data_IF_342400496570
#
_entry.id   IF_342400496570
#
_cell.length_a   1.000
_cell.length_b   1.000
_cell.length_c   1.000
_cell.angle_alpha   90.00
_cell.angle_beta   90.00
_cell.angle_gamma   90.00
#
_symmetry.space_group_name_H-M   'P 1'
#
loop_
_entity.id
_entity.type
_entity.pdbx_description
1 polymer ?
#
# COMPACT_ATOMS: atom_id res chain seq x y z
N UNK A 1 -10.39 30.86 15.93
CA UNK A 1 -10.70 29.41 17.01
C UNK A 1 -9.89 28.20 16.54
N UNK A 2 -9.11 28.07 17.14
CA UNK A 2 -8.16 27.16 17.13
C UNK A 2 -8.75 25.72 17.25
N UNK A 3 -8.89 24.60 16.19
CA UNK A 3 -8.53 23.11 16.05
C UNK A 3 -7.99 22.41 16.95
N UNK A 4 -8.52 21.86 18.44
CA UNK A 4 -8.19 21.09 19.19
C UNK A 4 -8.57 20.18 18.66
N UNK A 5 -7.39 19.49 17.75
CA UNK A 5 -7.52 18.20 17.74
C UNK A 5 -7.38 17.09 18.90
N UNK A 6 -6.51 17.22 19.97
CA UNK A 6 -6.30 16.48 21.14
C UNK A 6 -7.56 16.67 21.91
N UNK A 7 -8.26 17.01 22.30
CA UNK A 7 -9.65 17.22 22.59
C UNK A 7 -10.31 16.20 21.81
N UNK A 8 -10.59 16.56 20.40
CA UNK A 8 -11.25 16.09 19.65
C UNK A 8 -11.20 14.47 19.34
N UNK A 9 -10.17 13.99 19.22
CA UNK A 9 -9.63 12.62 19.53
C UNK A 9 -10.15 12.17 21.02
N UNK A 10 -9.84 12.55 22.32
CA UNK A 10 -10.19 12.10 23.75
C UNK A 10 -11.87 12.24 23.53
N UNK A 11 -12.23 12.94 23.68
CA UNK A 11 -13.96 13.43 23.47
C UNK A 11 -14.53 12.52 22.61
N UNK A 12 -13.97 12.13 21.49
CA UNK A 12 -14.58 10.63 20.57
C UNK A 12 -13.77 9.22 20.78
N UNK A 13 -12.76 9.10 21.04
CA UNK A 13 -12.86 7.78 20.68
C UNK A 13 -13.68 6.52 21.07
N UNK A 14 -14.16 6.73 22.09
CA UNK A 14 -15.31 5.81 22.45
C UNK A 14 -16.55 5.55 21.93
N UNK A 15 -16.70 6.53 20.40
CA UNK A 15 -18.08 6.39 19.28
C UNK A 15 -16.92 6.05 18.12
N UNK A 16 -15.64 5.74 18.31
CA UNK A 16 -15.08 4.60 16.43
C UNK A 16 -15.81 3.59 16.05
N UNK A 17 -15.93 2.97 16.69
CA UNK A 17 -16.97 1.95 15.96
C UNK A 17 -18.81 2.24 15.40
N UNK A 18 -18.96 3.22 16.27
CA UNK A 18 -19.81 3.84 15.68
C UNK A 18 -20.19 4.87 14.31
N UNK A 19 -19.26 5.70 14.56
CA UNK A 19 -18.74 7.36 13.43
C UNK A 19 -18.02 5.66 12.19
N UNK A 20 -17.53 4.99 12.18
CA UNK A 20 -16.96 3.70 11.31
C UNK A 20 -18.12 3.16 10.24
N UNK A 21 -19.14 2.30 10.93
CA UNK A 21 -20.18 2.03 11.07
C UNK A 21 -21.49 2.27 10.42
N UNK A 22 -21.69 3.89 10.85
CA UNK A 22 -22.11 5.21 10.24
C UNK A 22 -21.65 5.77 8.55
N UNK A 23 -20.66 6.04 8.96
CA UNK A 23 -20.07 6.78 7.74
C UNK A 23 -18.87 7.09 7.07
N UNK A 24 -18.73 5.28 7.15
CA UNK A 24 -17.32 5.11 6.30
C UNK A 24 -17.84 3.30 5.89
N UNK A 25 -18.03 2.06 6.41
CA UNK A 25 -18.25 0.90 6.49
C UNK A 25 -19.01 -0.11 7.26
N UNK A 26 -20.48 0.18 6.91
CA UNK A 26 -21.55 -0.46 8.07
C UNK A 26 -20.98 -2.49 7.82
N UNK A 27 -20.54 -2.80 6.64
CA UNK A 27 -20.32 -4.22 6.76
C UNK A 27 -19.46 -4.55 7.30
N UNK A 28 -17.89 -3.72 7.06
CA UNK A 28 -16.54 -4.07 8.05
C UNK A 28 -16.47 -3.81 9.06
N UNK A 29 -17.59 -3.08 10.14
CA UNK A 29 -17.68 -2.44 11.24
C UNK A 29 -18.20 -3.74 11.74
N UNK A 30 -19.30 -4.58 10.80
CA UNK A 30 -20.08 -5.59 11.65
C UNK A 30 -18.91 -6.79 11.44
N UNK A 31 -17.97 -6.98 10.35
CA UNK A 31 -17.60 -7.96 10.60
C UNK A 31 -16.21 -7.98 11.63
N UNK A 32 -15.50 -7.10 12.00
CA UNK A 32 -14.80 -6.42 12.91
C UNK A 32 -15.40 -6.97 14.48
N UNK A 33 -16.81 -6.59 15.04
CA UNK A 33 -17.51 -6.92 15.77
C UNK A 33 -17.33 -8.73 16.05
N UNK A 34 -17.92 -9.10 14.69
CA UNK A 34 -18.13 -10.50 14.61
C UNK A 34 -17.15 -11.55 15.17
N UNK A 35 -15.66 -10.75 14.44
CA UNK A 35 -14.55 -11.52 14.52
C UNK A 35 -13.45 -11.09 16.21
N UNK A 36 -14.24 -10.23 16.98
CA UNK A 36 -13.60 -9.83 18.33
C UNK A 36 -12.55 -9.02 17.50
N UNK A 37 -12.29 -8.28 17.12
CA UNK A 37 -11.39 -6.84 16.07
C UNK A 37 -11.83 -5.39 16.52
N UNK A 38 -12.86 -5.80 17.10
CA UNK A 38 -13.65 -3.88 17.22
C UNK A 38 -13.43 -3.75 18.42
N UNK A 39 -11.94 -3.57 18.90
CA UNK A 39 -11.23 -2.98 19.88
C UNK A 39 -10.88 -1.43 19.40
N UNK A 40 -11.36 -0.61 20.54
CA UNK A 40 -10.46 0.80 20.94
C UNK A 40 -9.22 0.93 21.26
N UNK A 41 -8.06 1.08 20.13
CA UNK A 41 -6.77 1.63 20.77
C UNK A 41 -6.37 2.74 20.62
N UNK A 42 -5.67 2.33 22.09
CA UNK A 42 -5.80 3.82 22.50
C UNK A 42 -3.81 4.31 22.63
N UNK A 43 -3.47 3.49 22.89
CA UNK A 43 -1.54 3.33 22.40
C UNK A 43 -1.20 2.34 21.90
N UNK A 44 -0.08 2.62 21.01
CA UNK A 44 0.89 1.91 20.35
C UNK A 44 2.31 2.30 20.25
N UNK A 45 3.41 1.82 20.57
CA UNK A 45 4.28 1.36 20.66
C UNK A 45 5.22 -0.16 20.31
N UNK A 46 6.38 0.17 19.04
CA UNK A 46 7.03 -0.93 18.57
C UNK A 46 5.87 -1.65 18.29
N UNK A 47 6.24 -2.93 18.34
CA UNK A 47 5.43 -4.15 18.34
C UNK A 47 3.95 -4.54 19.05
N UNK A 48 3.55 -3.46 20.11
CA UNK A 48 2.54 -3.42 21.14
C UNK A 48 1.74 -2.33 20.92
N UNK A 49 -0.13 -3.15 21.06
CA UNK A 49 -0.99 -2.20 20.97
C UNK A 49 -1.54 -2.43 22.07
N UNK A 50 -2.50 -1.20 22.54
CA UNK A 50 -3.42 -1.35 23.96
C UNK A 50 -4.89 -0.78 23.62
N UNK A 51 -5.72 -1.21 24.26
CA UNK A 51 -6.84 -1.10 24.21
C UNK A 51 -7.18 -0.01 25.33
N UNK A 52 -8.78 0.20 25.35
CA UNK A 52 -8.66 1.39 26.67
C UNK A 52 -9.09 0.59 27.56
N UNK A 53 -9.19 -0.47 27.41
CA UNK A 53 -9.33 -1.41 28.98
C UNK A 53 -7.92 -2.12 29.63
N UNK A 54 -6.89 -1.31 28.76
CA UNK A 54 -5.64 -1.63 29.03
C UNK A 54 -4.98 -2.93 29.01
N UNK A 55 -5.64 -3.83 28.00
CA UNK A 55 -4.96 -4.94 27.31
C UNK A 55 -4.48 -4.38 26.51
N UNK A 56 -2.71 -5.41 26.27
CA UNK A 56 -1.65 -5.08 25.43
C UNK A 56 -1.83 -6.38 24.64
N UNK A 57 -1.38 -6.14 23.75
CA UNK A 57 -1.92 -7.21 22.07
C UNK A 57 -0.47 -6.68 21.59
N UNK A 58 0.32 -7.84 21.35
CA UNK A 58 1.36 -8.02 19.98
C UNK A 58 1.14 -8.52 18.86
N UNK A 59 1.25 -6.93 17.92
CA UNK A 59 0.53 -6.77 16.65
C UNK A 59 1.65 -7.77 15.46
N UNK A 60 1.26 -8.91 15.26
CA UNK A 60 1.85 -9.87 14.44
C UNK A 60 1.50 -9.33 13.04
N UNK A 61 0.29 -8.52 12.49
CA UNK A 61 -0.42 -8.15 11.70
C UNK A 61 0.54 -6.91 10.63
N UNK A 62 1.16 -5.82 11.67
CA UNK A 62 2.02 -5.27 11.51
C UNK A 62 1.80 -4.25 10.52
N UNK A 63 0.24 -3.80 10.20
CA UNK A 63 -0.54 -3.11 8.74
C UNK A 63 -0.36 -3.27 7.70
N UNK A 64 -0.19 -4.96 7.79
CA UNK A 64 0.07 -5.88 6.64
C UNK A 64 1.62 -5.42 6.08
N UNK A 65 2.92 -5.41 7.17
CA UNK A 65 3.97 -5.07 6.49
C UNK A 65 4.47 -3.52 6.29
N UNK A 66 3.23 -2.81 6.79
CA UNK A 66 3.56 -0.64 7.09
C UNK A 66 3.96 -0.54 8.58
N UNK A 67 4.24 -1.26 9.45
CA UNK A 67 4.74 -1.23 10.59
C UNK A 67 6.39 -1.88 10.60
N UNK A 68 7.11 -2.11 9.99
CA UNK A 68 8.23 -2.99 9.79
C UNK A 68 9.43 -2.21 10.93
N UNK A 69 9.32 -1.09 10.72
CA UNK A 69 10.48 -0.20 12.38
C UNK A 69 9.41 -0.28 13.00
N UNK A 70 8.48 -0.90 13.70
CA UNK A 70 7.23 -0.82 14.47
C UNK A 70 6.42 0.42 14.80
N UNK A 71 5.52 0.72 15.78
CA UNK A 71 4.59 1.69 16.06
C UNK A 71 5.24 2.59 16.61
N UNK A 72 4.86 4.08 16.16
CA UNK A 72 5.45 5.56 16.98
C UNK A 72 6.64 5.35 16.54
N UNK A 73 7.56 4.84 16.14
CA UNK A 73 9.18 4.92 16.48
C UNK A 73 9.94 6.20 16.24
N UNK A 74 10.30 6.36 17.84
CA UNK A 74 11.18 7.53 17.67
C UNK A 74 11.66 8.14 16.98
N UNK A 75 12.46 8.07 16.67
CA UNK A 75 13.09 8.54 15.42
C UNK A 75 12.65 9.04 14.30
N UNK A 76 11.59 7.96 13.83
CA UNK A 76 10.65 8.63 12.94
C UNK A 76 9.60 9.62 13.10
N UNK A 77 9.43 9.63 14.41
CA UNK A 77 8.29 10.95 15.14
C UNK A 77 9.33 11.74 14.65
N UNK A 78 10.47 12.07 15.38
CA UNK A 78 10.94 13.08 15.71
C UNK A 78 11.46 13.67 14.24
N UNK A 79 12.29 12.58 13.16
CA UNK A 79 12.27 13.56 11.91
C UNK A 79 11.04 13.97 11.36
N UNK A 80 9.86 13.57 11.49
CA UNK A 80 8.55 13.97 10.87
C UNK A 80 8.31 15.39 11.89
N UNK A 81 7.90 15.68 13.00
CA UNK A 81 8.12 16.97 13.70
C UNK A 81 8.89 17.97 13.73
N UNK A 82 10.16 17.56 13.05
CA UNK A 82 11.66 18.16 12.69
C UNK A 82 11.16 19.38 11.50
N UNK A 83 10.82 18.00 10.48
CA UNK A 83 10.69 18.61 9.19
C UNK A 83 9.16 19.65 9.50
N UNK A 84 8.22 19.28 9.91
CA UNK A 84 6.73 20.04 9.98
C UNK A 84 7.16 21.36 11.18
N UNK A 85 8.12 21.61 11.68
CA UNK A 85 8.86 22.93 12.35
C UNK A 85 9.49 23.77 11.38
N UNK A 86 10.41 23.13 9.85
CA UNK A 86 10.78 23.94 9.77
C UNK A 86 10.44 24.69 9.10
N UNK A 87 8.73 24.98 8.11
CA UNK A 87 7.97 25.92 7.57
C UNK A 87 8.18 25.37 6.09
N UNK A 88 9.03 24.60 5.26
CA UNK A 88 9.54 24.79 4.42
C UNK A 88 8.05 24.50 3.15
N UNK A 89 8.40 24.85 1.80
CA UNK A 89 7.33 24.86 1.04
C UNK A 89 7.16 23.36 0.91
N UNK A 90 5.54 22.79 0.35
CA UNK A 90 4.95 21.66 0.20
C UNK A 90 4.18 21.87 -1.03
N UNK A 91 4.44 21.17 -2.15
CA UNK A 91 3.48 20.63 -3.31
C UNK A 91 3.39 21.95 -3.55
N UNK A 92 5.16 22.53 -4.57
CA UNK A 92 4.46 23.34 -5.21
C UNK A 92 4.79 23.19 -6.95
N UNK A 93 3.88 23.65 -7.66
CA UNK A 93 3.79 23.41 -8.72
C UNK A 93 5.17 23.71 -9.72
N UNK A 94 5.65 22.65 -10.47
CA UNK A 94 6.91 22.27 -11.46
C UNK A 94 7.77 22.56 -10.35
N UNK A 95 8.22 22.21 -9.39
CA UNK A 95 9.45 22.03 -8.34
C UNK A 95 10.14 21.02 -8.63
N UNK A 96 11.32 20.79 -8.51
CA UNK A 96 12.17 19.88 -8.35
C UNK A 96 12.44 19.70 -6.47
N UNK A 97 11.46 18.82 -5.97
CA UNK A 97 12.11 18.69 -4.56
C UNK A 97 13.05 17.82 -3.98
N UNK A 98 13.56 18.61 -3.35
CA UNK A 98 14.79 18.46 -2.75
C UNK A 98 14.69 16.95 -1.77
N UNK A 99 13.74 16.97 -0.66
CA UNK A 99 13.72 15.51 -0.16
C UNK A 99 13.49 14.19 -1.38
N UNK A 100 13.07 13.88 -2.14
CA UNK A 100 12.26 13.13 -2.95
C UNK A 100 13.97 12.88 -4.07
N UNK A 101 14.33 14.08 -4.34
CA UNK A 101 15.66 13.41 -4.77
C UNK A 101 17.07 12.86 -4.12
N UNK A 102 17.33 13.46 -2.73
CA UNK A 102 17.60 13.02 -1.69
C UNK A 102 17.45 11.21 -1.29
N UNK A 103 16.53 11.12 -1.10
CA UNK A 103 15.72 9.69 -0.94
C UNK A 103 15.98 8.75 -2.35
N UNK A 104 15.70 9.18 -3.78
CA UNK A 104 16.31 8.57 -4.91
C UNK A 104 17.68 8.41 -4.81
N UNK A 105 18.55 9.10 -4.49
CA UNK A 105 19.74 9.09 -4.70
C UNK A 105 19.96 8.31 -3.49
N UNK A 106 19.41 7.86 -2.39
CA UNK A 106 20.00 6.53 -1.40
C UNK A 106 19.31 5.23 -1.06
N UNK A 107 18.46 4.98 -2.74
CA UNK A 107 17.16 4.42 -2.98
C UNK A 107 18.99 3.43 -4.16
N UNK A 108 19.09 4.28 -4.70
CA UNK A 108 19.54 4.37 -6.01
C UNK A 108 21.03 3.09 -5.28
N UNK A 109 21.77 4.09 -4.59
CA UNK A 109 22.95 3.49 -4.01
C UNK A 109 22.81 2.22 -3.11
N UNK A 110 21.94 2.09 -2.69
CA UNK A 110 21.62 0.86 -1.43
C UNK A 110 20.68 -0.31 -2.61
N UNK A 111 20.67 -0.41 -3.77
CA UNK A 111 19.88 -1.61 -4.67
C UNK A 111 21.17 -1.68 -5.86
N UNK A 112 21.64 -0.61 -5.97
CA UNK A 112 22.34 -1.03 -6.93
C UNK A 112 22.07 -0.90 -8.31
N UNK A 113 22.25 -2.28 -9.41
CA UNK A 113 21.90 -2.89 -10.05
C UNK A 113 21.83 -2.12 -11.48
N UNK A 114 22.34 -0.55 -11.65
CA UNK A 114 21.96 0.03 -13.00
C UNK A 114 20.62 0.50 -12.83
N UNK A 115 20.14 0.58 -11.93
CA UNK A 115 18.79 1.67 -12.03
C UNK A 115 18.69 2.73 -11.65
N UNK A 116 18.71 3.88 -12.69
CA UNK A 116 19.35 4.95 -12.82
C UNK A 116 18.24 5.88 -12.61
N UNK A 117 17.14 5.61 -12.23
CA UNK A 117 15.60 6.49 -11.85
C UNK A 117 15.08 5.81 -10.58
N UNK A 118 14.12 6.79 -9.82
CA UNK A 118 13.48 6.32 -8.65
C UNK A 118 11.89 6.74 -9.44
N UNK A 119 10.90 6.01 -9.36
CA UNK A 119 9.15 6.61 -9.56
C UNK A 119 8.55 6.75 -8.27
N UNK A 120 8.30 7.74 -7.48
CA UNK A 120 7.30 7.99 -6.68
C UNK A 120 5.74 7.45 -6.75
N UNK A 121 5.32 6.76 -5.92
CA UNK A 121 4.03 6.67 -5.88
C UNK A 121 2.89 6.68 -4.34
N UNK A 122 2.00 7.21 -4.17
CA UNK A 122 1.60 6.81 -2.77
C UNK A 122 0.93 5.57 -2.06
N UNK A 123 0.89 5.02 -2.90
CA UNK A 123 0.52 3.49 -2.77
C UNK A 123 1.09 2.61 -3.49
N UNK A 124 0.99 1.40 -3.18
CA UNK A 124 1.88 -0.32 -3.91
C UNK A 124 0.35 -0.21 -4.88
N UNK A 125 -0.22 0.04 -5.02
CA UNK A 125 -1.76 -0.19 -6.57
C UNK A 125 -1.25 1.26 -7.99
N UNK A 126 -0.76 2.44 -6.93
CA UNK A 126 -0.12 3.34 -7.99
C UNK A 126 1.12 2.87 -9.28
N UNK A 127 1.82 2.57 -7.92
CA UNK A 127 3.34 1.68 -8.34
C UNK A 127 2.80 0.26 -9.52
N UNK A 128 2.18 -0.81 -9.05
CA UNK A 128 1.82 -1.26 -10.44
C UNK A 128 1.12 -0.79 -11.53
N UNK A 129 0.30 0.38 -11.35
CA UNK A 129 -0.59 0.98 -12.55
C UNK A 129 0.54 1.58 -13.27
N UNK A 130 1.62 1.79 -12.48
CA UNK A 130 3.28 2.62 -13.39
C UNK A 130 4.02 1.82 -14.22
N UNK A 131 4.44 0.57 -13.28
CA UNK A 131 4.88 -0.45 -13.71
C UNK A 131 4.30 -1.32 -14.71
N UNK A 132 3.02 -1.57 -15.01
CA UNK A 132 2.18 -1.64 -16.32
C UNK A 132 2.39 -0.72 -17.56
N UNK A 133 2.04 0.51 -17.36
CA UNK A 133 2.25 1.41 -18.43
C UNK A 133 3.52 1.57 -18.48
N UNK A 134 4.71 1.44 -17.97
CA UNK A 134 5.83 1.59 -18.72
C UNK A 134 6.59 0.35 -19.21
N UNK A 135 6.36 -0.87 -18.68
CA UNK A 135 6.15 -2.34 -19.50
C UNK A 135 5.69 -2.16 -20.54
N UNK A 136 4.32 -1.97 -20.89
CA UNK A 136 3.57 -1.92 -22.37
C UNK A 136 4.29 -1.07 -23.38
N UNK A 137 4.72 0.53 -22.87
CA UNK A 137 5.14 1.72 -23.56
C UNK A 137 6.81 1.02 -23.75
N UNK A 138 7.85 0.80 -22.88
CA UNK A 138 9.12 0.10 -23.07
C UNK A 138 8.99 -0.82 -24.20
N UNK A 139 7.60 -1.82 -24.36
CA UNK A 139 8.35 -3.11 -24.92
C UNK A 139 7.33 -2.65 -26.62
N UNK A 140 6.59 -1.91 -26.02
CA UNK A 140 5.03 -1.83 -27.74
C UNK A 140 4.17 -2.90 -27.46
N UNK A 141 4.13 -4.31 -26.41
CA UNK A 141 3.76 -5.56 -26.58
C UNK A 141 2.86 -5.11 -25.44
N UNK A 142 1.57 -5.95 -25.60
CA UNK A 142 0.19 -5.80 -25.22
C UNK A 142 -0.20 -6.44 -23.78
N UNK A 143 0.70 -8.06 -23.63
CA UNK A 143 0.18 -8.72 -22.74
C UNK A 143 1.19 -8.53 -21.37
N UNK A 144 0.39 -9.03 -20.18
CA UNK A 144 0.94 -8.96 -18.85
C UNK A 144 0.66 -10.36 -18.08
N UNK A 145 1.49 -11.06 -17.59
CA UNK A 145 1.65 -12.33 -16.70
C UNK A 145 1.22 -11.64 -15.39
N UNK A 146 0.92 -12.60 -14.62
CA UNK A 146 0.95 -12.78 -13.47
C UNK A 146 0.57 -13.95 -12.42
N UNK A 147 0.73 -14.41 -11.31
CA UNK A 147 0.71 -15.52 -10.71
C UNK A 147 -0.66 -15.86 -9.67
N UNK A 148 -1.17 -17.06 -9.85
CA UNK A 148 -2.26 -17.68 -8.87
C UNK A 148 -1.41 -16.66 -7.53
N UNK A 149 -3.02 -16.33 -6.87
CA UNK A 149 -2.62 -15.77 -5.43
C UNK A 149 -2.48 -14.68 -5.08
N UNK A 150 -1.78 -13.58 -6.48
CA UNK A 150 -1.18 -12.38 -6.38
C UNK A 150 -2.25 -11.64 -5.72
N UNK A 151 -1.26 -10.59 -5.60
CA UNK A 151 -2.24 -9.53 -5.14
C UNK A 151 -1.10 -7.86 -5.34
N UNK A 152 -1.91 -7.63 -6.33
CA UNK A 152 -0.94 -6.17 -6.65
C UNK A 152 -1.73 -4.91 -6.40
N UNK A 153 -2.72 -4.67 -5.92
CA UNK A 153 -3.79 -3.49 -5.59
C UNK A 153 -5.21 -3.95 -6.36
N UNK A 154 -6.16 -2.86 -5.87
CA UNK A 154 -7.56 -2.63 -6.38
C UNK A 154 -7.95 -1.72 -6.83
N UNK A 155 -6.86 -0.86 -7.33
CA UNK A 155 -7.06 0.19 -8.70
C UNK A 155 -7.79 -0.75 -10.22
N UNK A 156 -8.04 -0.08 -10.98
CA UNK A 156 -8.36 -1.26 -11.98
C UNK A 156 -7.42 -1.82 -12.83
N UNK A 157 -6.12 -1.74 -12.94
CA UNK A 157 -5.03 -2.15 -13.45
C UNK A 157 -4.45 -3.30 -12.82
N UNK A 158 -4.13 -2.67 -11.67
CA UNK A 158 -3.89 -3.54 -10.22
C UNK A 158 -4.68 -4.80 -9.97
N UNK A 159 -5.75 -4.63 -10.40
CA UNK A 159 -6.86 -5.62 -9.83
C UNK A 159 -7.13 -6.67 -10.84
N UNK A 160 -6.76 -6.47 -12.30
CA UNK A 160 -6.78 -7.10 -13.22
C UNK A 160 -5.53 -8.49 -13.26
N UNK A 161 -4.45 -7.74 -12.61
CA UNK A 161 -3.53 -8.85 -12.10
C UNK A 161 -3.30 -9.64 -10.86
N UNK A 162 -4.38 -9.23 -10.04
CA UNK A 162 -4.66 -10.25 -8.76
C UNK A 162 -5.32 -12.08 -8.99
N UNK A 163 -4.40 -12.62 -8.67
CA UNK A 163 -4.50 -13.79 -8.79
C UNK A 163 -6.00 -14.70 -7.63
N UNK A 164 -6.11 -13.86 -6.59
CA UNK A 164 -7.74 -14.31 -6.17
C UNK A 164 -8.63 -13.78 -6.57
N UNK A 165 -10.03 -15.28 -6.48
CA UNK A 165 -11.04 -14.50 -6.92
C UNK A 165 -11.82 -12.98 -6.55
N UNK A 166 -11.96 -13.28 -5.00
CA UNK A 166 -12.56 -13.28 -3.83
C UNK A 166 -12.24 -11.29 -4.29
N UNK A 167 -11.25 -10.74 -4.99
CA UNK A 167 -10.64 -9.26 -5.01
C UNK A 167 -10.76 -9.15 -6.47
N UNK A 168 -11.25 -9.57 -7.25
CA UNK A 168 -12.16 -9.75 -8.69
C UNK A 168 -13.92 -9.46 -9.10
N UNK A 169 -13.82 -10.25 -7.89
CA UNK A 169 -15.88 -10.55 -8.05
C UNK A 169 -16.18 -9.31 -8.15
N UNK A 170 -17.20 -8.71 -8.99
CA UNK A 170 -18.14 -7.53 -9.27
C UNK A 170 -17.12 -6.69 -9.50
N UNK A 171 -15.72 -6.72 -10.24
CA UNK A 171 -15.25 -5.86 -10.96
C UNK A 171 -14.64 -6.01 -12.62
N UNK A 172 -15.27 -6.64 -13.27
CA UNK A 172 -15.25 -6.70 -14.36
C UNK A 172 -16.17 -5.25 -15.45
N UNK A 173 -15.54 -5.19 -16.46
CA UNK A 173 -14.27 -5.87 -17.29
C UNK A 173 -12.82 -5.46 -16.72
N UNK A 174 -12.06 -5.87 -16.67
CA UNK A 174 -10.42 -6.20 -16.47
C UNK A 174 -10.25 -6.01 -17.43
N UNK A 175 -8.57 -5.15 -16.97
CA UNK A 175 -7.34 -4.95 -18.27
C UNK A 175 -7.02 -6.19 -19.05
N UNK A 176 -6.98 -5.61 -20.60
CA UNK A 176 -7.48 -6.84 -21.76
C UNK A 176 -5.85 -7.33 -21.51
N UNK A 177 -5.52 -8.53 -22.16
CA UNK A 177 -4.27 -9.59 -22.36
C UNK A 177 -3.28 -9.57 -20.95
N UNK A 178 -4.37 -9.74 -20.15
CA UNK A 178 -3.88 -10.23 -18.65
C UNK A 178 -4.07 -11.95 -18.55
N UNK A 179 -2.97 -12.16 -18.80
CA UNK A 179 -2.74 -14.08 -18.51
C UNK A 179 -2.27 -14.89 -17.08
N UNK A 180 -3.02 -15.50 -16.04
CA UNK A 180 -2.39 -16.26 -15.38
C UNK A 180 -1.85 -17.20 -15.72
N UNK A 181 -0.07 -17.51 -15.20
CA UNK A 181 0.47 -18.57 -15.39
C UNK A 181 0.81 -19.28 -14.03
N UNK A 182 0.68 -20.34 -13.94
CA UNK A 182 0.85 -21.14 -12.66
C UNK A 182 1.89 -21.05 -11.73
N UNK A 183 2.09 -20.72 -10.67
CA UNK A 183 3.34 -20.52 -9.68
C UNK A 183 4.62 -22.26 -9.98
N UNK A 184 5.55 -21.58 -9.89
CA UNK A 184 6.42 -23.01 -10.28
C UNK A 184 6.39 -23.92 -11.19
N UNK A 185 5.51 -23.21 -12.46
CA UNK A 185 5.39 -23.78 -13.72
C UNK A 185 6.51 -22.93 -14.53
N UNK A 186 7.76 -23.23 -14.74
CA UNK A 186 8.80 -22.70 -15.46
C UNK A 186 8.10 -22.74 -17.49
N UNK A 187 7.87 -24.11 -17.47
CA UNK A 187 7.21 -24.42 -18.75
C UNK A 187 6.41 -24.09 -18.65
N UNK A 188 5.35 -23.74 -18.12
CA UNK A 188 3.44 -22.28 -18.30
C UNK A 188 4.53 -21.77 -18.84
N UNK A 189 6.02 -21.09 -17.92
CA UNK A 189 6.03 -19.21 -17.95
C UNK A 189 6.75 -19.62 -19.30
N UNK A 190 7.08 -20.58 -19.87
CA UNK A 190 8.01 -20.60 -21.18
C UNK A 190 7.10 -20.37 -22.35
N UNK A 191 5.75 -20.90 -22.27
CA UNK A 191 5.34 -21.42 -23.16
C UNK A 191 4.42 -19.86 -23.64
N UNK A 192 4.37 -18.84 -22.23
CA UNK A 192 3.81 -17.59 -21.91
C UNK A 192 4.26 -16.54 -23.08
N UNK A 193 5.85 -16.72 -22.84
CA UNK A 193 6.92 -16.11 -23.40
C UNK A 193 7.06 -16.12 -24.66
N UNK A 194 6.80 -17.76 -25.36
CA UNK A 194 7.21 -17.79 -26.10
C UNK A 194 6.19 -16.91 -27.51
N UNK A 195 4.86 -16.46 -27.08
CA UNK A 195 4.19 -15.57 -28.04
C UNK A 195 4.38 -14.30 -28.55
N UNK A 196 5.89 -14.28 -27.67
CA UNK A 196 6.65 -12.82 -27.51
C UNK A 196 6.09 -11.47 -27.59
N UNK A 197 4.60 -11.33 -26.98
CA UNK A 197 3.86 -10.23 -27.10
C UNK A 197 3.77 -9.80 -25.34
N UNK A 198 4.62 -10.46 -24.47
CA UNK A 198 4.48 -10.59 -23.44
C UNK A 198 5.10 -9.04 -22.67
N UNK A 199 4.99 -7.88 -22.37
CA UNK A 199 5.38 -7.10 -21.56
C UNK A 199 6.15 -6.98 -20.37
N UNK A 200 5.40 -7.97 -19.62
CA UNK A 200 5.57 -8.05 -18.07
C UNK A 200 5.22 -9.12 -17.57
N UNK A 201 5.46 -9.81 -16.50
CA UNK A 201 5.33 -10.61 -15.54
C UNK A 201 5.13 -10.02 -14.15
N UNK A 202 4.33 -9.76 -13.61
CA UNK A 202 4.42 -9.09 -12.26
C UNK A 202 3.95 -10.73 -11.01
N UNK A 203 4.69 -9.94 -10.14
CA UNK A 203 4.64 -11.32 -9.38
C UNK A 203 4.75 -11.15 -7.86
#
# INVERSE_FOLDING_TARGET
>A
VGFDLASTISNNAHRQGELHGAHVNPQFARVLRTIGFDKTYVRATGPYLWDDRGNQYLDFLGGYAVCNFGRNHPTIKKALSDYLALDLPTMVQFEAPLLSGLLAEELKRRVGRGLDYVFFTNSGAEGVEAAIKFAKCATGRPALLYAPKAFHGLSSGAVSLNGCPSFRDGFAPFLPECRMVAFDDLAALERALAAGDVAAFVI
#
